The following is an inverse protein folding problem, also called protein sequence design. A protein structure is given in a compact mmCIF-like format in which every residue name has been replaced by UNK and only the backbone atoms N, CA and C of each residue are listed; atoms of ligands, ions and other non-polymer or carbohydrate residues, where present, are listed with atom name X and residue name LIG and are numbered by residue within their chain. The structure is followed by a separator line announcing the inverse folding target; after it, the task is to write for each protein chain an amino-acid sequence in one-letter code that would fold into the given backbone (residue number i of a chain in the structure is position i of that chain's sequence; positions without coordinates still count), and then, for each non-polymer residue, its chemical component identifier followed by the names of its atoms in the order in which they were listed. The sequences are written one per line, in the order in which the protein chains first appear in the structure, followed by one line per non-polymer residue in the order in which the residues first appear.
data_IF_912696783879
#
_entry.id   IF_912696783879
#
_cell.length_a   1.000
_cell.length_b   1.000
_cell.length_c   1.000
_cell.angle_alpha   90.00
_cell.angle_beta   90.00
_cell.angle_gamma   90.00
#
_symmetry.space_group_name_H-M   'P 1'
#
loop_
_entity.id
_entity.type
_entity.pdbx_description
1 polymer ?
#
# COMPACT_ATOMS: atom_id res chain seq x y z
N UNK A 1 3.77 0.45 14.02
CA UNK A 1 3.51 -0.30 12.69
C UNK A 1 3.06 0.79 11.45
N UNK A 2 2.09 1.79 11.56
CA UNK A 2 2.01 2.37 10.88
C UNK A 2 2.91 3.35 9.44
N UNK A 3 3.67 3.88 11.18
CA UNK A 3 4.94 4.55 10.47
C UNK A 3 6.18 4.10 9.96
N UNK A 4 6.34 2.70 9.69
CA UNK A 4 7.34 1.66 9.29
C UNK A 4 6.66 1.47 8.00
N UNK A 5 5.14 0.97 7.34
CA UNK A 5 4.94 0.86 6.29
C UNK A 5 5.16 1.69 5.61
N UNK A 6 4.73 3.25 6.15
CA UNK A 6 4.77 4.83 5.53
C UNK A 6 6.19 4.66 5.11
N UNK A 7 7.20 4.86 6.11
CA UNK A 7 8.48 4.88 5.07
C UNK A 7 8.68 3.35 4.78
N UNK A 8 8.65 2.42 4.46
CA UNK A 8 8.81 1.54 3.70
C UNK A 8 8.56 1.97 2.44
N UNK A 9 7.14 2.35 2.00
CA UNK A 9 6.66 2.45 0.81
C UNK A 9 7.62 3.44 0.17
N UNK A 10 8.06 4.99 1.03
CA UNK A 10 8.94 6.15 0.50
C UNK A 10 10.09 5.59 0.18
N UNK A 11 10.91 4.41 0.92
CA UNK A 11 12.02 4.15 0.25
C UNK A 11 12.20 2.54 -0.35
N UNK A 12 11.53 2.09 -0.50
CA UNK A 12 10.96 0.40 -1.56
C UNK A 12 11.51 0.95 -2.81
N UNK A 13 11.42 1.93 -3.46
CA UNK A 13 11.93 1.92 -5.10
C UNK A 13 13.65 2.33 -4.87
N UNK A 14 14.18 2.57 -3.70
CA UNK A 14 15.18 3.30 -4.05
C UNK A 14 16.16 2.16 -3.67
N UNK A 15 15.97 0.89 -2.57
CA UNK A 15 16.87 -0.18 -2.65
C UNK A 15 16.22 -1.34 -2.42
N UNK A 16 16.95 -2.46 -2.69
CA UNK A 16 16.72 -4.06 -2.14
C UNK A 16 17.60 -4.20 -0.99
N UNK A 17 16.91 -5.91 -0.02
CA UNK A 17 17.86 -6.08 1.20
C UNK A 17 17.99 -7.82 0.49
N UNK A 18 19.49 -7.85 0.75
CA UNK A 18 19.72 -9.06 0.58
C UNK A 18 19.84 -9.75 1.77
N UNK A 19 19.42 -10.70 1.79
CA UNK A 19 19.19 -11.39 3.10
C UNK A 19 20.21 -12.28 3.00
N UNK A 20 20.96 -12.98 1.71
CA UNK A 20 21.98 -13.78 1.72
C UNK A 20 22.59 -13.31 0.93
N UNK A 21 23.38 -14.07 0.17
CA UNK A 21 24.23 -14.06 -1.19
C UNK A 21 23.04 -14.44 -2.39
N UNK A 22 22.31 -15.11 -2.09
CA UNK A 22 21.84 -15.49 -3.25
C UNK A 22 20.17 -14.83 -3.12
N UNK A 23 19.91 -14.46 -2.13
CA UNK A 23 18.15 -13.63 -2.07
C UNK A 23 18.11 -12.49 -1.16
N UNK A 24 18.05 -11.66 -2.59
CA UNK A 24 17.47 -10.41 -2.69
C UNK A 24 15.74 -10.18 -3.12
N UNK A 25 15.62 -9.49 -1.88
CA UNK A 25 14.33 -8.89 -2.32
C UNK A 25 13.80 -7.20 -2.21
N UNK A 26 12.52 -7.18 -2.04
CA UNK A 26 12.14 -5.67 -1.91
C UNK A 26 12.43 -5.12 -0.50
N UNK A 27 12.17 -3.96 -0.27
CA UNK A 27 12.29 -3.37 1.12
C UNK A 27 10.81 -3.28 1.39
N UNK A 28 9.49 -3.69 0.51
CA UNK A 28 8.31 -3.76 0.71
C UNK A 28 7.92 -4.24 2.01
N UNK A 29 7.18 -3.75 2.66
CA UNK A 29 6.42 -4.40 3.92
C UNK A 29 4.99 -4.58 3.87
N UNK A 30 4.40 -5.51 3.95
CA UNK A 30 2.98 -6.05 4.40
C UNK A 30 2.69 -5.64 5.43
N UNK A 31 1.70 -4.54 6.25
CA UNK A 31 1.53 -4.65 7.90
C UNK A 31 -0.51 -4.65 8.15
N UNK A 32 -0.54 -5.61 9.05
CA UNK A 32 -1.56 -5.21 9.70
C UNK A 32 -2.14 -5.05 11.21
N UNK A 33 -2.40 -3.85 10.93
CA UNK A 33 -2.43 -3.56 12.30
C UNK A 33 -4.48 -3.88 13.30
N UNK A 34 -4.45 -4.71 13.77
CA UNK A 34 -5.62 -5.26 14.49
C UNK A 34 -5.39 -4.39 15.30
N UNK A 35 -7.21 -3.36 15.90
CA UNK A 35 -7.37 -2.42 16.79
C UNK A 35 -8.78 -2.47 17.21
N UNK A 36 -9.09 -2.00 18.12
CA UNK A 36 -10.60 -1.88 18.42
C UNK A 36 -10.79 -0.33 17.67
N UNK A 37 -12.60 -0.25 17.39
CA UNK A 37 -13.36 0.74 17.09
C UNK A 37 -12.78 1.98 18.05
N UNK A 38 -12.35 3.12 17.47
CA UNK A 38 -12.23 4.53 18.38
C UNK A 38 -10.74 4.88 18.58
N UNK A 39 -9.97 4.09 18.32
CA UNK A 39 -8.37 4.02 18.33
C UNK A 39 -7.65 4.34 17.43
N UNK A 40 -8.21 5.80 16.78
CA UNK A 40 -7.63 6.67 15.99
C UNK A 40 -6.92 6.10 14.77
N UNK A 41 -7.55 4.98 14.26
CA UNK A 41 -6.76 4.60 12.89
C UNK A 41 -6.24 4.99 11.97
N UNK A 42 -7.57 5.80 11.29
CA UNK A 42 -7.78 6.73 10.41
C UNK A 42 -6.78 8.02 10.71
N UNK A 43 -6.93 8.33 11.66
CA UNK A 43 -6.04 9.70 11.98
C UNK A 43 -4.58 9.62 11.73
N UNK A 44 -3.77 8.41 12.46
CA UNK A 44 -2.41 7.88 12.27
C UNK A 44 -2.22 7.97 11.33
N UNK A 45 -3.12 7.29 10.43
CA UNK A 45 -2.93 7.22 9.23
C UNK A 45 -2.63 8.07 8.09
N UNK A 46 -3.54 9.10 8.09
CA UNK A 46 -3.43 10.76 7.67
C UNK A 46 -2.18 10.94 8.06
N UNK A 47 -1.82 11.21 9.10
CA UNK A 47 -0.98 12.08 9.74
C UNK A 47 0.48 11.16 9.30
N UNK A 48 0.73 10.14 9.66
CA UNK A 48 1.41 9.23 8.60
C UNK A 48 2.41 9.61 7.29
N UNK A 49 0.99 9.77 6.51
CA UNK A 49 1.45 9.15 4.99
C UNK A 49 1.19 10.80 4.59
N UNK A 50 1.24 11.97 5.58
CA UNK A 50 0.83 12.83 4.84
C UNK A 50 1.75 13.22 3.54
N UNK A 51 3.49 12.71 3.81
CA UNK A 51 4.61 13.07 2.63
C UNK A 51 4.36 12.13 1.20
N UNK A 52 3.19 10.83 1.07
CA UNK A 52 2.50 10.58 0.45
C UNK A 52 1.78 11.34 -0.35
N UNK A 53 0.73 11.72 0.55
CA UNK A 53 -0.05 12.86 -0.12
C UNK A 53 0.27 13.92 -0.74
N UNK A 54 1.20 14.73 0.05
CA UNK A 54 2.04 15.44 -1.05
C UNK A 54 2.90 14.93 -2.12
N UNK A 55 3.51 14.04 -2.54
CA UNK A 55 3.78 13.79 -3.75
C UNK A 55 2.69 13.56 -4.19
N UNK A 56 1.46 13.19 -4.02
CA UNK A 56 0.41 12.74 -5.12
C UNK A 56 -0.02 13.78 -5.61
N UNK A 57 0.04 14.63 -4.61
CA UNK A 57 -0.98 16.03 -5.14
C UNK A 57 0.49 17.01 -5.84
N UNK A 58 1.69 16.97 -6.11
CA UNK A 58 2.64 16.94 -6.78
C UNK A 58 2.79 16.02 -8.43
N UNK A 59 2.65 15.04 -8.20
CA UNK A 59 2.60 13.75 -9.15
C UNK A 59 0.96 14.39 -9.97
N UNK A 60 0.14 15.03 -9.57
CA UNK A 60 -1.90 15.38 -10.18
C UNK A 60 -1.02 16.60 -10.67
N UNK A 61 -0.36 18.08 -10.05
CA UNK A 61 -0.01 18.84 -10.75
C UNK A 61 0.87 18.69 -11.87
N UNK A 62 1.92 18.00 -11.66
CA UNK A 62 2.47 17.79 -13.00
C UNK A 62 2.45 17.40 -14.42
N UNK A 63 0.93 16.60 -13.40
CA UNK A 63 0.03 15.72 -15.09
C UNK A 63 -0.74 16.67 -15.94
N UNK A 64 -1.61 17.59 -14.44
CA UNK A 64 -2.53 18.66 -15.25
C UNK A 64 -1.72 19.58 -16.10
N UNK A 65 -0.57 20.17 -15.66
CA UNK A 65 0.20 21.13 -16.73
C UNK A 65 0.70 20.53 -18.06
N UNK A 66 0.62 19.27 -17.88
CA UNK A 66 1.36 17.99 -19.28
C UNK A 66 -0.19 18.23 -19.53
N UNK A 67 -1.09 17.98 -19.65
CA UNK A 67 -2.39 17.82 -20.18
C UNK A 67 -2.75 19.58 -20.79
N UNK A 68 -2.59 20.22 -20.38
CA UNK A 68 -2.22 21.82 -20.51
C UNK A 68 -1.76 22.35 -21.84
N UNK A 69 -0.36 21.97 -21.88
CA UNK A 69 0.64 22.13 -22.88
C UNK A 69 0.91 21.40 -23.87
N UNK A 70 0.23 20.19 -23.78
CA UNK A 70 0.54 18.92 -24.59
C UNK A 70 1.78 19.29 -25.81
N UNK A 71 2.58 20.13 -25.35
CA UNK A 71 4.25 20.40 -26.08
C UNK A 71 5.28 19.97 -25.31
N UNK A 72 5.53 19.00 -25.26
CA UNK A 72 7.01 18.58 -24.79
C UNK A 72 7.54 17.30 -24.45
N UNK A 73 8.58 16.81 -24.15
CA UNK A 73 9.20 15.48 -23.77
C UNK A 73 8.44 14.61 -23.04
N UNK A 74 7.32 13.67 -23.86
CA UNK A 74 6.13 12.58 -23.44
C UNK A 74 7.56 11.42 -23.14
N UNK A 75 6.78 11.78 -21.11
CA UNK A 75 6.84 10.77 -20.87
C UNK A 75 5.58 10.04 -20.08
N UNK A 76 5.92 8.24 -21.15
CA UNK A 76 4.88 7.57 -20.82
C UNK A 76 3.84 7.69 -19.48
N UNK A 77 4.37 7.78 -18.73
CA UNK A 77 3.33 8.24 -17.61
C UNK A 77 2.45 9.45 -17.08
N UNK A 78 3.11 10.48 -17.92
CA UNK A 78 2.18 11.52 -18.31
C UNK A 78 0.72 11.48 -19.53
N UNK A 79 1.13 9.95 -20.40
CA UNK A 79 -0.02 10.35 -21.51
C UNK A 79 -1.02 9.33 -21.15
N UNK A 80 -0.94 9.10 -19.76
CA UNK A 80 -2.37 8.44 -19.19
C UNK A 80 -3.46 9.14 -19.32
N UNK A 81 -4.54 8.95 -19.65
CA UNK A 81 -5.73 9.70 -19.59
C UNK A 81 -6.02 10.26 -17.71
N UNK A 82 -5.41 9.44 -16.62
CA UNK A 82 -5.81 9.72 -15.60
C UNK A 82 -4.28 10.25 -14.60
N UNK A 83 -4.37 10.91 -13.81
CA UNK A 83 -3.01 11.50 -13.27
C UNK A 83 -2.57 10.26 -12.42
N UNK A 84 -0.79 9.94 -12.17
CA UNK A 84 -0.52 8.94 -11.43
C UNK A 84 -0.86 8.50 -10.06
N UNK A 85 -0.88 7.50 -9.31
CA UNK A 85 -0.84 7.67 -8.50
C UNK A 85 -0.03 6.35 -7.17
N UNK A 86 0.33 6.80 -5.95
CA UNK A 86 0.82 6.18 -5.30
C UNK A 86 0.92 5.84 -4.20
N UNK A 87 -0.55 6.24 -4.09
CA UNK A 87 -1.62 5.52 -2.82
C UNK A 87 -2.57 4.73 -3.19
N UNK A 88 -3.14 3.51 -3.27
CA UNK A 88 -4.49 2.78 -2.89
C UNK A 88 -5.06 2.52 -2.17
N UNK A 89 -6.79 3.12 -1.94
CA UNK A 89 -7.30 3.04 -1.24
C UNK A 89 -8.63 2.31 -1.68
N UNK A 90 -9.00 1.05 -1.19
CA UNK A 90 -10.29 0.34 -1.83
C UNK A 90 -9.98 -0.31 -3.44
N UNK A 91 -9.16 -0.41 -3.81
CA UNK A 91 -8.67 -0.90 -5.04
C UNK A 91 -8.67 -2.40 -5.16
N UNK A 92 -9.12 -2.92 -6.26
CA UNK A 92 -9.08 -4.60 -6.68
C UNK A 92 -8.21 -4.91 -7.42
N UNK A 93 -7.44 -6.19 -7.05
CA UNK A 93 -6.50 -6.41 -7.61
C UNK A 93 -5.90 -6.44 -8.68
N UNK A 94 -6.98 -6.36 -9.45
CA UNK A 94 -6.82 -6.05 -11.14
C UNK A 94 -6.49 -4.98 -11.42
N UNK A 95 -7.70 -3.95 -10.85
CA UNK A 95 -7.07 -2.35 -10.93
C UNK A 95 -5.95 -2.12 -10.19
N UNK A 96 -5.34 -2.33 -9.33
CA UNK A 96 -4.41 -2.43 -9.15
C UNK A 96 -3.36 -2.40 -9.37
N UNK A 97 -3.24 -3.86 -10.01
CA UNK A 97 -2.50 -4.47 -11.06
C UNK A 97 -2.35 -3.40 -12.42
N UNK A 98 -3.39 -2.98 -13.01
CA UNK A 98 -3.65 -2.33 -14.25
C UNK A 98 -3.17 -0.48 -13.84
N UNK A 99 -2.99 -0.13 -12.50
CA UNK A 99 -2.70 1.19 -12.08
C UNK A 99 -0.98 1.06 -12.49
N UNK A 100 -0.16 0.26 -11.76
CA UNK A 100 0.92 -0.18 -11.49
C UNK A 100 1.44 -0.79 -13.17
N UNK A 101 1.30 -1.52 -13.76
CA UNK A 101 1.61 -1.36 -15.35
C UNK A 101 1.20 0.02 -16.17
N UNK A 102 0.68 0.58 -15.93
CA UNK A 102 0.64 2.00 -16.99
C UNK A 102 1.04 3.18 -16.42
N UNK A 103 1.15 3.48 -14.79
CA UNK A 103 1.56 4.22 -13.92
C UNK A 103 3.08 3.70 -13.05
N UNK A 104 3.03 4.26 -11.81
CA UNK A 104 4.19 4.51 -10.92
C UNK A 104 4.18 3.09 -10.35
N UNK A 105 5.24 2.26 -10.84
CA UNK A 105 5.75 1.14 -9.93
C UNK A 105 5.92 0.95 -8.82
N UNK A 106 5.91 2.04 -8.10
CA UNK A 106 6.24 1.43 -6.38
C UNK A 106 5.04 2.55 -5.70
N UNK A 107 4.14 1.70 -5.41
CA UNK A 107 2.98 1.76 -4.59
C UNK A 107 2.74 1.40 -3.45
N UNK A 108 1.82 1.67 -2.64
CA UNK A 108 1.18 1.97 -1.11
C UNK A 108 -0.34 1.25 -1.56
N UNK A 109 -0.33 0.35 -1.21
CA UNK A 109 -1.97 -0.53 -1.02
C UNK A 109 -2.26 -0.05 0.81
N UNK A 110 -3.42 0.84 0.75
CA UNK A 110 -3.83 0.69 2.32
C UNK A 110 -5.51 0.95 2.70
N UNK A 111 -5.66 0.68 3.77
CA UNK A 111 -7.06 0.59 4.35
C UNK A 111 -7.18 0.59 5.79
N UNK A 112 -7.69 1.43 6.25
CA UNK A 112 -8.10 2.39 7.42
C UNK A 112 -9.54 1.09 7.99
N UNK A 113 -10.12 0.29 7.47
CA UNK A 113 -11.08 -0.14 7.48
C UNK A 113 -10.90 -1.95 6.75
N UNK A 114 -10.08 -2.41 7.82
CA UNK A 114 -9.95 -3.67 6.63
C UNK A 114 -11.13 -4.53 6.04
N UNK A 115 -12.17 -4.26 6.56
CA UNK A 115 -13.46 -4.36 6.21
C UNK A 115 -13.53 -4.19 4.39
N UNK A 116 -12.98 -3.31 4.11
CA UNK A 116 -13.22 -3.09 2.78
C UNK A 116 -11.99 -3.87 1.68
N UNK A 117 -11.05 -4.11 2.59
CA UNK A 117 -10.23 -4.98 1.75
C UNK A 117 -10.75 -6.87 1.52
N UNK A 118 -10.65 -7.32 3.34
CA UNK A 118 -10.90 -8.39 3.61
C UNK A 118 -12.43 -8.99 3.07
N UNK A 119 -13.46 -7.41 2.92
CA UNK A 119 -14.31 -8.09 2.95
C UNK A 119 -15.28 -7.31 1.14
N UNK A 120 -14.07 -7.37 0.35
CA UNK A 120 -14.06 -6.64 -1.12
C UNK A 120 -14.25 -7.69 -2.23
N UNK A 121 -14.78 -7.45 -3.04
CA UNK A 121 -14.91 -8.95 -4.04
C UNK A 121 -14.23 -9.10 -4.45
N UNK A 122 -13.10 -9.11 -4.79
CA UNK A 122 -11.28 -9.86 -5.16
C UNK A 122 -10.89 -10.23 -3.68
N UNK A 123 -11.57 -10.77 -2.64
CA UNK A 123 -11.48 -11.00 -1.27
C UNK A 123 -12.37 -12.47 -0.96
N UNK A 124 -13.22 -12.45 -1.47
CA UNK A 124 -14.40 -13.79 -1.52
C UNK A 124 -14.33 -14.37 -2.89
N UNK A 125 -14.80 -15.25 -2.04
CA UNK A 125 -15.20 -16.46 -3.07
C UNK A 125 -13.93 -17.12 -4.09
N UNK A 126 -14.43 -17.23 -5.61
CA UNK A 126 -13.28 -18.01 -6.27
C UNK A 126 -12.46 -16.79 -6.66
N UNK A 127 -12.71 -15.77 -6.59
CA UNK A 127 -11.93 -14.44 -6.59
C UNK A 127 -10.80 -14.67 -5.77
N UNK A 128 -10.79 -14.77 -4.09
CA UNK A 128 -9.69 -14.64 -3.55
C UNK A 128 -8.84 -15.37 -3.58
N UNK A 129 -8.74 -16.73 -4.53
CA UNK A 129 -7.54 -17.50 -4.38
C UNK A 129 -6.53 -16.77 -5.51
N UNK A 130 -6.96 -15.85 -6.28
CA UNK A 130 -6.08 -15.44 -7.47
C UNK A 130 -5.66 -13.41 -6.90
N UNK A 131 -6.73 -13.48 -5.94
CA UNK A 131 -6.14 -12.57 -5.09
C UNK A 131 -5.27 -12.72 -4.04
N UNK A 132 -5.01 -13.51 -3.17
CA UNK A 132 -3.55 -14.14 -2.28
C UNK A 132 -2.73 -14.52 -3.50
N UNK A 133 -2.75 -15.13 -4.27
CA UNK A 133 -1.48 -15.41 -4.91
C UNK A 133 -0.92 -13.92 -5.69
N UNK A 134 -1.98 -13.34 -6.33
CA UNK A 134 -1.42 -11.73 -6.79
C UNK A 134 -0.42 -11.06 -5.78
N UNK A 135 -1.41 -11.30 -4.37
CA UNK A 135 -0.26 -10.21 -3.08
C UNK A 135 0.68 -10.87 -2.33
N UNK A 136 0.81 -12.32 -3.12
CA UNK A 136 1.95 -13.19 -2.39
C UNK A 136 3.28 -12.96 -3.57
N UNK A 137 2.81 -12.79 -4.56
CA UNK A 137 3.90 -12.88 -5.96
C UNK A 137 4.35 -11.18 -5.65
N UNK A 138 3.33 -9.92 -5.43
CA UNK A 138 4.09 -8.95 -5.20
C UNK A 138 4.33 -8.38 -3.83
N UNK A 139 4.38 -8.93 -2.53
CA UNK A 139 5.37 -9.10 -1.46
C UNK A 139 6.61 -9.29 -1.80
N UNK A 140 6.88 -10.55 -3.17
CA UNK A 140 7.92 -10.50 -3.45
C UNK A 140 8.67 -9.97 -4.40
N UNK A 141 7.94 -9.03 -4.90
CA UNK A 141 7.99 -8.50 -6.84
C UNK A 141 8.26 -9.42 -7.91
N UNK A 142 7.56 -10.45 -7.93
CA UNK A 142 7.79 -10.88 -8.88
C UNK A 142 6.95 -10.50 -10.01
N UNK A 143 7.75 -10.98 -11.08
CA UNK A 143 7.04 -10.75 -12.59
C UNK A 143 5.65 -12.01 -12.31
N UNK A 144 4.52 -10.87 -13.21
CA UNK A 144 3.33 -11.27 -13.14
C UNK A 144 2.74 -11.06 -14.43
N UNK A 145 2.31 -11.79 -14.83
CA UNK A 145 1.54 -12.06 -16.49
C UNK A 145 0.18 -12.30 -16.02
N UNK A 146 -0.78 -11.22 -15.99
CA UNK A 146 -2.81 -11.94 -15.73
C UNK A 146 -3.51 -11.69 -17.41
N UNK A 147 -3.75 -12.77 -17.50
CA UNK A 147 -4.28 -12.93 -18.87
C UNK A 147 -5.98 -13.21 -18.47
N UNK A 148 -7.06 -12.25 -18.78
CA UNK A 148 -8.61 -12.65 -19.03
C UNK A 148 -8.90 -12.97 -20.15
N UNK A 149 -10.49 -13.77 -20.80
CA UNK A 149 -10.75 -13.89 -21.61
C UNK A 149 -11.67 -12.52 -22.44
N UNK A 150 -11.63 -11.25 -21.43
CA UNK A 150 -12.46 -10.26 -22.23
C UNK A 150 -11.96 -8.84 -21.86
N UNK A 151 -10.41 -9.34 -21.18
CA UNK A 151 -9.60 -7.95 -20.68
C UNK A 151 -8.05 -7.69 -21.10
N UNK A 152 -7.55 -6.88 -21.33
CA UNK A 152 -6.36 -6.71 -22.18
C UNK A 152 -5.64 -7.52 -21.10
N UNK A 153 -4.63 -7.87 -21.34
CA UNK A 153 -3.19 -8.61 -20.59
C UNK A 153 -2.63 -7.91 -20.07
N UNK A 154 -2.17 -8.10 -18.46
CA UNK A 154 -1.68 -6.94 -17.58
C UNK A 154 -0.57 -7.59 -17.57
N UNK A 155 0.82 -7.02 -17.75
CA UNK A 155 2.07 -7.05 -17.48
C UNK A 155 3.09 -6.40 -16.43
N UNK A 156 3.36 -7.38 -15.07
CA UNK A 156 3.87 -6.44 -14.03
C UNK A 156 5.52 -7.24 -13.91
N UNK A 157 6.09 -6.24 -14.27
CA UNK A 157 7.85 -6.45 -13.79
C UNK A 157 8.55 -5.25 -13.07
N UNK A 158 9.34 -5.27 -12.47
CA UNK A 158 10.19 -4.73 -11.61
C UNK A 158 9.39 -3.47 -10.68
N UNK A 159 8.56 -3.85 -10.23
CA UNK A 159 7.85 -2.99 -9.35
C UNK A 159 7.35 -3.38 -7.64
N UNK A 160 6.63 -2.33 -6.92
CA UNK A 160 7.11 -2.93 -5.58
C UNK A 160 5.74 -2.01 -4.82
N UNK A 161 5.03 -3.29 -4.29
CA UNK A 161 3.50 -2.96 -3.37
C UNK A 161 4.17 -3.13 -1.61
N UNK A 162 4.23 -2.14 -1.15
CA UNK A 162 3.60 -2.36 0.24
C UNK A 162 1.98 -2.06 0.69
N UNK A 163 2.00 -3.00 1.45
CA UNK A 163 0.42 -2.83 2.50
C UNK A 163 0.43 -2.70 3.78
N UNK A 164 -1.00 -1.71 3.56
CA UNK A 164 -1.09 -1.13 5.32
C UNK A 164 -2.66 -1.25 5.03
N UNK A 165 -2.62 -2.28 6.11
CA UNK A 165 -4.24 -2.85 6.28
C UNK A 165 -4.14 -2.59 8.08
N UNK A 166 -5.36 -1.62 8.33
CA UNK A 166 -6.15 -1.64 9.74
C UNK A 166 -7.17 -2.13 9.77
N UNK A 167 -7.19 -2.97 10.81
CA UNK A 167 -8.96 -3.85 10.91
C UNK A 167 -9.51 -3.80 12.15
N UNK A 168 -10.62 -4.27 12.60
CA UNK A 168 -11.09 -4.65 13.74
C UNK A 168 -10.78 -6.45 13.82
N UNK A 169 -10.91 -6.41 15.41
CA UNK A 169 -10.45 -7.59 15.58
C UNK A 169 -11.73 -8.62 14.59
N UNK A 170 -12.90 -8.33 15.14
CA UNK A 170 -14.14 -8.98 14.76
C UNK A 170 -14.23 -8.98 13.18
N UNK A 171 -13.94 -8.22 12.56
CA UNK A 171 -13.78 -8.26 11.37
C UNK A 171 -12.97 -9.17 10.40
N UNK A 172 -11.28 -9.47 11.35
CA UNK A 172 -10.34 -9.98 10.79
C UNK A 172 -10.93 -11.49 11.09
N UNK A 173 -11.25 -12.15 12.42
CA UNK A 173 -11.98 -12.94 12.75
C UNK A 173 -13.16 -13.56 12.24
N UNK A 174 -13.77 -12.86 11.51
CA UNK A 174 -15.00 -13.56 10.35
C UNK A 174 -14.34 -13.77 9.51
N UNK A 175 -13.41 -13.23 8.57
CA UNK A 175 -12.82 -13.24 7.08
C UNK A 175 -11.97 -14.97 8.13
N UNK A 176 -11.19 -14.94 8.68
CA UNK A 176 -10.55 -16.07 9.11
C UNK A 176 -10.98 -17.06 9.36
N UNK A 177 -12.32 -17.01 10.11
CA UNK A 177 -13.00 -18.29 9.79
C UNK A 177 -14.00 -18.92 8.56
N UNK A 178 -14.05 -18.30 8.27
CA UNK A 178 -14.36 -18.40 6.46
C UNK A 178 -12.89 -19.05 5.53
N UNK A 179 -11.78 -18.62 6.04
CA UNK A 179 -10.65 -18.56 4.91
C UNK A 179 -9.05 -18.62 5.52
N UNK A 180 -9.04 -19.06 6.20
CA UNK A 180 -8.25 -19.37 7.30
C UNK A 180 -7.15 -20.75 6.54
N UNK A 181 -7.95 -21.86 6.35
CA UNK A 181 -7.30 -22.89 5.45
C UNK A 181 -6.52 -22.82 4.20
N UNK A 182 -7.31 -21.72 3.56
CA UNK A 182 -7.06 -21.12 1.90
C UNK A 182 -5.59 -20.05 2.32
N UNK A 183 -5.75 -19.03 3.57
CA UNK A 183 -4.95 -18.32 3.44
C UNK A 183 -3.95 -18.57 3.81
N UNK A 184 -3.61 -19.79 5.23
CA UNK A 184 -2.39 -20.53 5.61
C UNK A 184 -1.98 -21.34 4.59
N UNK A 185 -2.83 -22.35 3.93
CA UNK A 185 -2.10 -23.16 3.24
C UNK A 185 -1.24 -22.26 2.05
N UNK A 186 -1.69 -20.49 1.72
CA UNK A 186 -0.64 -19.88 0.75
C UNK A 186 -0.09 -19.22 1.16
N UNK A 187 0.16 -19.08 2.67
CA UNK A 187 1.29 -18.45 3.37
C UNK A 187 1.12 -16.86 3.16
N UNK A 188 -0.30 -16.31 2.95
CA UNK A 188 -0.46 -15.03 2.76
C UNK A 188 -0.38 -14.13 3.95
N UNK A 189 -0.68 -14.59 5.16
CA UNK A 189 -0.58 -14.33 6.51
C UNK A 189 0.60 -14.17 7.09
N UNK A 190 1.79 -15.14 6.60
CA UNK A 190 3.01 -15.48 7.20
C UNK A 190 4.00 -14.17 6.81
N UNK A 191 3.17 -13.19 5.46
CA UNK A 191 3.97 -12.07 4.84
C UNK A 191 3.25 -10.71 6.01
N UNK A 192 2.76 -10.49 6.33
CA UNK A 192 2.44 -9.63 7.40
C UNK A 192 3.22 -9.69 8.41
N UNK A 193 3.45 -8.19 8.71
CA UNK A 193 3.87 -7.87 10.12
C UNK A 193 2.65 -7.00 10.77
N UNK A 194 2.31 -8.63 11.64
CA UNK A 194 0.95 -8.12 12.57
C UNK A 194 1.12 -7.89 14.06
N UNK A 195 0.17 -6.30 14.21
CA UNK A 195 0.10 -5.66 15.29
C UNK A 195 -1.05 -5.27 15.75
N UNK A 196 -0.84 -6.34 17.29
CA UNK A 196 -2.08 -6.02 18.01
C UNK A 196 -1.68 -5.55 19.11
N UNK A 197 -1.98 -3.91 19.49
CA UNK A 197 -1.62 -3.48 20.54
C UNK A 197 -3.15 -3.20 21.59
N UNK A 198 -2.60 -3.40 22.73
CA UNK A 198 -3.47 -3.36 23.64
C UNK A 198 -4.18 -1.71 23.74
N UNK A 199 -5.78 -2.56 23.77
CA UNK A 199 -6.66 -1.24 23.62
C UNK A 199 -6.36 0.00 25.25
N UNK A 200 -6.30 0.69 24.89
CA UNK A 200 -6.20 1.84 25.96
C UNK A 200 -7.68 2.45 26.32
N UNK A 201 -8.57 2.23 25.31
CA UNK A 201 -10.17 2.77 25.38
C UNK A 201 -10.71 2.63 26.91
N UNK A 202 -11.11 3.84 27.58
CA UNK A 202 -11.93 3.58 29.11
C UNK A 202 -10.76 3.84 29.77
N UNK A 203 -9.19 4.22 29.68
CA UNK A 203 -8.14 4.78 30.30
C UNK A 203 -7.38 6.11 29.93
N UNK A 204 -7.83 6.50 28.85
CA UNK A 204 -7.45 7.69 28.73
C UNK A 204 -7.50 9.01 29.01
N UNK A 205 -6.87 9.38 29.80
CA UNK A 205 -7.22 10.54 30.22
C UNK A 205 -7.18 12.13 29.35
N UNK A 206 -8.19 12.83 29.29
CA UNK A 206 -7.95 14.12 28.27
C UNK A 206 -6.30 14.92 28.61
N UNK A 207 -5.25 15.04 28.07
CA UNK A 207 -4.38 15.20 28.29
C UNK A 207 -4.23 16.05 26.49
N UNK A 208 -4.14 17.89 27.02
CA UNK A 208 -3.37 18.45 25.80
C UNK A 208 -1.96 18.13 25.31
N UNK A 209 -2.06 17.42 23.91
CA UNK A 209 -0.92 16.55 23.90
C UNK A 209 0.68 17.71 23.25
N UNK A 210 1.80 17.50 24.20
CA UNK A 210 2.40 18.64 23.54
C UNK A 210 2.43 18.86 21.97
N UNK A 211 3.16 19.59 21.56
CA UNK A 211 3.22 19.92 20.48
C UNK A 211 4.21 19.08 19.92
N UNK A 212 4.21 17.64 18.92
CA UNK A 212 4.52 17.53 18.96
C UNK A 212 5.13 17.30 16.56
N UNK A 213 4.65 18.67 16.49
CA UNK A 213 4.42 19.23 15.15
C UNK A 213 5.80 18.88 14.30
N UNK A 214 7.08 19.54 15.39
CA UNK A 214 8.60 19.48 14.25
C UNK A 214 9.06 17.33 14.77
N UNK A 215 8.76 16.95 15.09
CA UNK A 215 9.29 15.27 14.71
C UNK A 215 8.67 14.53 13.68
N UNK A 216 6.76 14.83 13.35
CA UNK A 216 5.93 14.99 12.27
C UNK A 216 6.26 15.41 11.35
N UNK A 217 6.64 16.76 11.08
CA UNK A 217 7.22 17.08 10.13
C UNK A 217 8.17 16.96 9.36
N UNK A 218 9.47 16.33 10.67
CA UNK A 218 10.96 16.15 9.95
C UNK A 218 10.25 14.88 9.50
N UNK A 219 9.25 13.85 9.94
CA UNK A 219 9.11 12.17 8.89
C UNK A 219 8.43 12.72 8.02
N UNK A 220 7.47 13.63 7.60
CA UNK A 220 6.99 14.05 6.32
C UNK A 220 8.42 14.73 5.51
N UNK A 221 8.76 15.47 5.88
CA UNK A 221 10.13 15.83 5.16
C UNK A 221 11.19 14.77 5.11
N UNK A 222 11.39 14.05 5.18
CA UNK A 222 12.34 12.96 5.17
C UNK A 222 11.37 11.74 4.03
N UNK A 223 10.35 11.34 4.59
CA UNK A 223 9.33 10.91 3.43
C UNK A 223 9.23 11.05 2.14
N UNK A 224 8.72 12.74 1.87
CA UNK A 224 9.10 13.55 0.86
C UNK A 224 9.88 13.58 -0.18
N UNK A 225 11.22 13.72 0.64
CA UNK A 225 12.65 13.64 0.29
C UNK A 225 12.70 12.36 -0.20
N UNK A 226 12.48 11.11 -0.06
CA UNK A 226 12.85 10.22 -0.63
C UNK A 226 11.94 9.44 -1.60
N UNK A 227 10.80 10.25 -1.53
CA UNK A 227 9.33 9.55 -2.87
C UNK A 227 10.21 10.71 -3.90
N UNK A 228 10.99 11.43 -3.59
CA UNK A 228 11.11 12.80 -5.13
C UNK A 228 12.52 12.22 -5.54
N UNK A 229 13.52 11.32 -4.77
CA UNK A 229 14.55 10.60 -5.10
C UNK A 229 14.70 9.57 -6.92
N UNK A 230 14.77 9.83 -7.53
CA UNK A 230 14.88 9.31 -8.94
C UNK A 230 15.23 7.94 -8.46
N UNK A 231 14.50 7.01 -9.45
CA UNK A 231 14.66 5.60 -9.18
C UNK A 231 16.24 5.21 -10.66
N UNK A 232 17.14 4.57 -9.61
CA UNK A 232 18.30 3.75 -10.74
C UNK A 232 17.64 2.70 -11.15
#
# INVERSE_FOLDING_TARGET
STALGVASTCVQHLALVARDHQTVGPVSLFVLSVLRSGERKSTIFRKMSEGIWEMQRELKEQWDHYQEEKQGKLTHLFERDIPPKILFEDATVQGLAKEIETGIRSVLMSSSEGGTVFGGIGMRGEALMGALAFLNKAWDAEAQSMTRKQAVSTYLEFYRLSCLISSQRETIQEWLSKNAGLAEGMGFLARFLICVPESTIGYRIYKQAPDATTKLDRFTEQCLKRLRQKRY
#
